data_IF_267865642536
#
_entry.id   IF_267865642536
#
_cell.length_a   1.000
_cell.length_b   1.000
_cell.length_c   1.000
_cell.angle_alpha   90.00
_cell.angle_beta   90.00
_cell.angle_gamma   90.00
#
_symmetry.space_group_name_H-M   'P 1'
#
loop_
_entity.id
_entity.type
_entity.pdbx_description
1 polymer ?
#
# COMPACT_ATOMS: atom_id res chain seq x y z
N UNK A 1 20.36 1.84 -8.70
CA UNK A 1 20.40 2.64 -9.88
C UNK A 1 20.46 4.35 -9.83
N UNK A 2 20.45 4.77 -9.10
CA UNK A 2 20.63 6.06 -8.73
C UNK A 2 22.10 6.80 -8.51
N UNK A 3 22.70 5.79 -7.16
CA UNK A 3 23.83 5.23 -7.27
C UNK A 3 24.80 5.18 -8.32
N UNK A 4 24.37 4.35 -9.04
CA UNK A 4 25.63 4.12 -10.12
C UNK A 4 25.05 4.63 -11.45
N UNK A 5 24.01 5.84 -11.53
CA UNK A 5 23.84 7.12 -12.73
C UNK A 5 25.19 7.85 -11.94
N UNK A 6 25.19 8.60 -11.17
CA UNK A 6 26.05 9.35 -10.50
C UNK A 6 27.44 9.09 -10.64
N UNK A 7 27.90 8.00 -10.08
CA UNK A 7 29.28 7.44 -10.34
C UNK A 7 29.07 6.26 -12.19
N UNK A 8 28.80 6.51 -12.73
CA UNK A 8 28.74 5.97 -13.96
C UNK A 8 29.93 6.24 -15.12
N UNK A 9 31.01 7.12 -14.39
CA UNK A 9 32.01 7.13 -15.53
C UNK A 9 33.53 6.33 -14.43
N UNK A 10 32.83 5.99 -13.16
CA UNK A 10 33.80 4.68 -12.82
C UNK A 10 33.62 3.20 -13.46
N UNK A 11 32.34 2.88 -13.79
CA UNK A 11 32.26 1.48 -14.60
C UNK A 11 32.50 1.44 -15.59
N UNK A 12 32.81 0.23 -16.56
CA UNK A 12 33.17 -0.19 -18.01
C UNK A 12 31.55 -0.01 -17.97
N UNK A 13 30.61 -0.18 -19.70
CA UNK A 13 30.12 -0.72 -20.24
C UNK A 13 29.92 -2.36 -20.07
N UNK A 14 31.22 -3.05 -19.88
CA UNK A 14 31.14 -4.58 -19.59
C UNK A 14 30.65 -4.59 -18.09
N UNK A 15 30.43 -3.67 -17.44
CA UNK A 15 30.74 -4.24 -15.85
C UNK A 15 28.95 -3.84 -15.20
N UNK A 16 28.17 -2.45 -16.21
CA UNK A 16 27.40 -1.95 -15.87
C UNK A 16 26.91 -1.02 -17.05
N UNK A 17 25.59 -1.44 -17.36
CA UNK A 17 24.28 -1.21 -18.91
C UNK A 17 23.61 -0.28 -17.84
N UNK A 18 23.60 0.75 -18.42
CA UNK A 18 22.22 1.77 -17.78
C UNK A 18 20.99 1.52 -18.17
N UNK A 19 21.49 1.04 -19.67
CA UNK A 19 19.57 0.84 -20.48
C UNK A 19 19.13 -0.37 -19.83
N UNK A 20 19.67 -1.59 -20.42
CA UNK A 20 19.43 -2.57 -19.96
C UNK A 20 18.90 -2.74 -18.09
N UNK A 21 19.60 -1.95 -17.65
CA UNK A 21 19.29 -2.14 -16.12
C UNK A 21 17.60 -0.98 -16.07
N UNK A 22 17.47 0.17 -17.42
CA UNK A 22 16.32 0.90 -17.05
C UNK A 22 15.16 0.19 -17.82
N UNK A 23 15.40 -0.53 -18.35
CA UNK A 23 14.56 -1.80 -19.78
C UNK A 23 13.83 -2.55 -18.45
N UNK A 24 14.97 -3.46 -17.64
CA UNK A 24 14.41 -4.33 -16.91
C UNK A 24 13.73 -3.80 -15.20
N UNK A 25 13.80 -2.54 -15.33
CA UNK A 25 13.27 -1.74 -13.90
C UNK A 25 11.63 -1.64 -14.78
N UNK A 26 11.52 -1.14 -15.89
CA UNK A 26 10.33 -1.21 -16.51
C UNK A 26 9.60 -2.43 -16.70
N UNK A 27 9.95 -3.57 -16.98
CA UNK A 27 9.72 -4.60 -17.04
C UNK A 27 8.83 -5.07 -15.71
N UNK A 28 9.32 -4.85 -14.67
CA UNK A 28 8.70 -4.79 -13.52
C UNK A 28 7.56 -3.61 -12.89
N UNK A 29 7.21 -2.71 -13.39
CA UNK A 29 6.18 -2.02 -13.35
C UNK A 29 4.98 -2.77 -13.55
N UNK A 30 4.16 -3.37 -14.24
CA UNK A 30 3.19 -3.84 -14.78
C UNK A 30 3.26 -4.72 -13.74
N UNK A 31 4.00 -5.79 -12.67
CA UNK A 31 3.63 -6.99 -12.20
C UNK A 31 3.57 -6.04 -10.53
N UNK A 32 3.61 -4.82 -10.69
CA UNK A 32 3.21 -4.24 -9.44
C UNK A 32 4.59 -4.02 -8.07
N UNK A 33 5.57 -3.52 -8.75
CA UNK A 33 6.70 -3.60 -7.56
C UNK A 33 6.97 -2.44 -7.17
N UNK A 34 6.42 -1.37 -7.82
CA UNK A 34 6.80 -0.08 -7.43
C UNK A 34 5.41 0.70 -6.80
N UNK A 35 4.09 0.08 -6.33
CA UNK A 35 3.05 0.45 -6.15
C UNK A 35 3.39 1.41 -5.08
N UNK A 36 3.92 0.88 -4.03
CA UNK A 36 4.18 2.20 -2.97
C UNK A 36 4.91 3.31 -3.39
N UNK A 37 4.16 4.50 -2.75
CA UNK A 37 4.24 5.57 -2.84
C UNK A 37 6.34 5.93 -2.47
N UNK A 38 6.69 5.57 -1.92
CA UNK A 38 8.13 5.58 -1.34
C UNK A 38 8.92 4.76 -2.34
N UNK A 39 8.29 3.45 -2.90
CA UNK A 39 9.24 2.68 -3.93
C UNK A 39 8.90 3.47 -5.63
N UNK A 40 8.26 4.22 -5.79
CA UNK A 40 7.88 4.93 -7.18
C UNK A 40 8.58 6.22 -6.88
N UNK A 41 8.80 6.90 -5.59
CA UNK A 41 9.67 8.41 -5.61
C UNK A 41 10.54 7.92 -5.72
N UNK A 42 11.36 6.41 -5.31
CA UNK A 42 13.02 6.36 -5.57
C UNK A 42 13.08 6.10 -6.88
N UNK A 43 12.42 5.86 -7.39
CA UNK A 43 12.33 5.00 -8.98
C UNK A 43 12.08 6.20 -10.18
N UNK A 44 11.25 6.93 -9.79
CA UNK A 44 10.63 7.74 -11.32
C UNK A 44 12.01 9.17 -11.34
N UNK A 45 12.63 9.67 -10.59
CA UNK A 45 13.82 10.07 -10.92
C UNK A 45 14.67 9.45 -12.08
N UNK A 46 15.18 7.85 -11.57
CA UNK A 46 16.10 7.12 -12.27
C UNK A 46 16.02 6.91 -13.34
N UNK A 47 14.59 6.56 -13.47
CA UNK A 47 13.59 6.70 -14.91
C UNK A 47 13.80 7.43 -15.79
N UNK A 48 13.62 8.76 -15.31
CA UNK A 48 14.28 9.93 -16.24
C UNK A 48 15.55 10.43 -16.29
N UNK A 49 16.66 9.56 -16.00
CA UNK A 49 17.86 9.66 -15.91
C UNK A 49 18.36 10.83 -14.97
N UNK A 50 17.47 11.47 -13.85
CA UNK A 50 17.73 12.40 -13.32
C UNK A 50 17.98 11.14 -10.86
N UNK A 51 18.80 12.35 -11.00
CA UNK A 51 19.31 11.85 -9.26
C UNK A 51 18.90 12.77 -8.37
N UNK A 52 18.92 12.78 -7.07
CA UNK A 52 18.62 13.68 -6.07
C UNK A 52 20.02 14.89 -6.31
N UNK A 53 20.92 14.48 -6.73
CA UNK A 53 21.89 15.83 -6.87
C UNK A 53 21.39 16.71 -7.63
N UNK A 54 19.96 16.07 -9.25
CA UNK A 54 19.47 16.99 -10.04
C UNK A 54 18.44 18.05 -8.87
N UNK A 55 18.36 17.91 -8.18
CA UNK A 55 17.36 18.98 -7.28
C UNK A 55 18.06 20.48 -7.10
N UNK A 56 17.51 21.05 -8.02
CA UNK A 56 17.70 22.49 -7.72
C UNK A 56 17.26 23.18 -6.16
N UNK A 57 18.16 23.81 -5.53
CA UNK A 57 17.58 24.56 -4.44
C UNK A 57 17.22 25.92 -4.69
N UNK A 58 17.08 26.22 -5.59
CA UNK A 58 16.64 27.54 -6.78
C UNK A 58 15.32 27.45 -7.06
N UNK A 59 14.73 26.34 -7.18
CA UNK A 59 13.38 26.02 -7.64
C UNK A 59 12.25 26.72 -7.40
N UNK A 60 11.37 27.39 -7.74
CA UNK A 60 10.51 28.60 -7.88
C UNK A 60 9.42 27.61 -6.33
N UNK A 61 9.71 26.31 -6.71
CA UNK A 61 9.12 24.92 -5.72
C UNK A 61 9.18 25.83 -3.88
N UNK A 62 8.94 27.22 -3.92
CA UNK A 62 9.63 27.45 -2.43
C UNK A 62 7.94 27.85 -2.33
N UNK A 63 7.89 27.09 -0.76
CA UNK A 63 6.31 27.04 0.20
C UNK A 63 6.13 28.98 0.02
N UNK A 64 5.48 28.72 -0.99
CA UNK A 64 4.39 30.04 -0.49
C UNK A 64 3.31 29.25 0.12
N UNK A 65 3.60 29.57 1.48
CA UNK A 65 2.04 28.83 2.27
C UNK A 65 0.69 29.67 2.14
N UNK A 66 -0.32 28.85 1.40
CA UNK A 66 -1.16 29.47 1.30
C UNK A 66 -1.85 29.26 -0.20
N UNK A 67 -1.12 28.70 -1.14
CA UNK A 67 -1.83 28.22 -2.35
C UNK A 67 -1.38 27.55 -3.17
N UNK A 68 -1.92 26.16 -2.27
CA UNK A 68 -2.41 24.67 -2.82
C UNK A 68 -3.82 24.96 -2.64
N UNK A 69 -4.87 25.56 -3.48
CA UNK A 69 -6.04 25.75 -3.74
C UNK A 69 -6.03 23.90 -4.56
N UNK A 70 -6.56 23.02 -3.74
CA UNK A 70 -6.66 21.53 -4.40
C UNK A 70 -7.88 21.67 -4.72
N UNK A 71 -8.10 22.82 -5.99
CA UNK A 71 -9.26 22.67 -6.31
C UNK A 71 -9.36 20.89 -7.09
N UNK A 72 -10.00 19.87 -6.17
CA UNK A 72 -10.18 18.49 -6.80
C UNK A 72 -11.20 18.86 -8.44
N UNK A 73 -10.19 19.34 -9.63
CA UNK A 73 -10.86 18.86 -10.66
C UNK A 73 -11.12 17.19 -10.53
N UNK A 74 -12.45 17.10 -10.36
CA UNK A 74 -12.89 15.31 -10.80
C UNK A 74 -12.34 15.31 -11.87
N UNK A 75 -11.38 14.35 -12.19
CA UNK A 75 -11.04 14.20 -13.84
C UNK A 75 -12.04 14.00 -14.66
N UNK A 76 -12.69 14.93 -15.44
CA UNK A 76 -13.19 14.83 -16.37
C UNK A 76 -12.67 14.12 -17.22
N UNK A 77 -13.51 13.05 -17.84
CA UNK A 77 -13.22 12.20 -18.82
C UNK A 77 -11.28 11.72 -19.53
N UNK A 78 -10.80 11.22 -17.88
CA UNK A 78 -9.71 9.58 -18.94
C UNK A 78 -10.54 8.77 -19.97
N UNK A 79 -9.55 8.02 -20.30
CA UNK A 79 -9.69 7.05 -21.01
C UNK A 79 -10.67 6.19 -20.50
N UNK A 80 -11.79 5.26 -20.71
CA UNK A 80 -12.44 4.87 -19.66
C UNK A 80 -11.73 3.87 -18.94
N UNK A 81 -11.93 4.09 -17.69
CA UNK A 81 -11.36 3.34 -16.44
C UNK A 81 -11.85 1.99 -16.51
N UNK A 82 -10.64 0.69 -17.16
CA UNK A 82 -11.01 -0.65 -17.17
C UNK A 82 -11.36 -0.88 -16.08
N UNK A 83 -12.83 -1.39 -16.11
CA UNK A 83 -13.19 -1.44 -14.70
C UNK A 83 -12.22 -2.90 -14.09
N UNK A 84 -10.98 -2.98 -13.01
CA UNK A 84 -10.98 -3.86 -12.71
C UNK A 84 -12.11 -5.09 -12.06
N UNK A 85 -11.57 -5.98 -12.61
CA UNK A 85 -13.02 -7.32 -12.21
C UNK A 85 -12.77 -7.74 -10.63
N UNK A 86 -14.35 -7.57 -10.16
CA UNK A 86 -14.38 -7.57 -8.71
C UNK A 86 -14.49 -8.30 -8.42
N UNK A 87 -13.73 -8.95 -7.23
CA UNK A 87 -13.87 -10.24 -6.36
C UNK A 87 -14.32 -10.35 -5.51
N UNK A 88 -14.97 -11.36 -4.91
CA UNK A 88 -15.98 -11.50 -3.29
C UNK A 88 -14.64 -11.95 -2.47
N UNK A 89 -14.61 -11.18 -1.24
CA UNK A 89 -13.85 -12.01 -0.05
C UNK A 89 -15.07 -11.90 1.04
N UNK A 90 -14.43 -13.02 1.98
CA UNK A 90 -15.55 -13.14 3.06
C UNK A 90 -14.16 -12.47 4.52
N UNK A 91 -15.30 -11.44 5.01
CA UNK A 91 -14.28 -11.29 6.02
C UNK A 91 -14.67 -11.26 7.96
N UNK A 92 -14.11 -11.21 8.38
CA UNK A 92 -14.55 -12.09 10.09
C UNK A 92 -13.72 -10.92 11.18
N UNK A 93 -14.38 -10.19 12.17
CA UNK A 93 -13.98 -9.97 12.89
C UNK A 93 -13.83 -10.91 14.03
N UNK A 94 -12.91 -11.62 14.93
CA UNK A 94 -13.28 -12.79 16.15
C UNK A 94 -12.56 -11.53 17.56
N UNK A 95 -13.64 -11.55 18.24
CA UNK A 95 -13.25 -11.23 19.64
C UNK A 95 -13.59 -12.69 20.60
N UNK A 96 -14.90 -12.12 21.29
CA UNK A 96 -15.55 -13.03 21.95
C UNK A 96 -16.63 -13.75 20.81
N UNK A 97 -17.65 -13.20 19.82
CA UNK A 97 -18.07 -13.38 19.20
C UNK A 97 -17.52 -13.01 17.54
N UNK A 98 -18.31 -13.91 16.80
CA UNK A 98 -17.56 -13.82 15.32
C UNK A 98 -18.58 -12.88 14.57
N UNK A 99 -18.09 -12.10 13.73
CA UNK A 99 -18.67 -11.30 13.05
C UNK A 99 -18.28 -11.05 11.72
N UNK A 100 -19.55 -11.52 10.83
CA UNK A 100 -18.87 -11.81 9.59
C UNK A 100 -20.02 -11.41 8.06
N UNK A 101 -19.17 -11.07 7.10
CA UNK A 101 -19.22 -10.08 5.96
C UNK A 101 -18.69 -10.77 4.73
N UNK A 102 -19.61 -10.53 3.62
CA UNK A 102 -18.72 -10.78 1.92
C UNK A 102 -18.90 -9.58 1.77
N UNK A 103 -17.64 -8.72 0.91
CA UNK A 103 -17.62 -7.63 0.64
C UNK A 103 -16.54 -8.06 -0.89
N UNK A 104 -17.46 -7.11 -1.46
CA UNK A 104 -16.38 -6.74 -3.62
C UNK A 104 -15.64 -6.12 -3.20
N UNK A 105 -14.42 -6.12 -3.59
CA UNK A 105 -13.35 -5.57 -4.10
C UNK A 105 -12.55 -5.54 -5.62
N UNK A 106 -11.95 -4.83 -5.64
CA UNK A 106 -11.21 -5.02 -6.96
C UNK A 106 -10.13 -5.62 -7.00
N UNK A 107 -9.86 -6.48 -8.22
CA UNK A 107 -8.79 -7.97 -8.23
C UNK A 107 -7.53 -6.84 -7.91
N UNK A 108 -6.66 -7.40 -7.03
CA UNK A 108 -5.56 -6.68 -6.38
C UNK A 108 -5.21 -5.94 -5.37
N UNK A 109 -6.90 -5.69 -4.85
CA UNK A 109 -7.04 -5.32 -3.60
C UNK A 109 -6.11 -5.52 -2.37
N UNK A 110 -5.66 -4.98 -1.52
CA UNK A 110 -4.87 -5.50 0.10
C UNK A 110 -6.28 -5.48 1.25
N UNK A 111 -5.74 -6.45 1.96
CA UNK A 111 -6.22 -6.39 3.22
C UNK A 111 -7.21 -5.63 3.62
N UNK A 112 -6.18 -4.41 3.83
CA UNK A 112 -6.71 -2.92 4.07
C UNK A 112 -7.95 -2.30 3.33
N UNK A 113 -8.02 -2.51 2.42
CA UNK A 113 -9.39 -2.41 1.35
C UNK A 113 -10.49 -3.10 1.48
N UNK A 114 -10.60 -4.14 1.71
CA UNK A 114 -11.38 -5.03 2.28
C UNK A 114 -11.60 -4.60 4.25
N UNK A 115 -10.92 -4.54 4.95
CA UNK A 115 -11.57 -3.65 6.16
C UNK A 115 -12.16 -2.38 5.85
N UNK A 116 -11.58 -1.68 5.42
CA UNK A 116 -12.20 -0.29 4.65
C UNK A 116 -13.91 -0.14 4.18
N UNK A 117 -14.22 -1.90 3.20
CA UNK A 117 -15.11 -1.55 2.58
C UNK A 117 -16.19 -2.19 3.51
N UNK A 118 -15.84 -3.37 4.47
CA UNK A 118 -16.34 -3.77 5.65
C UNK A 118 -17.32 -2.49 6.42
N UNK A 119 -16.38 -2.22 6.45
CA UNK A 119 -16.56 -0.47 7.98
C UNK A 119 -17.37 0.49 7.34
N UNK A 120 -17.53 0.88 6.13
CA UNK A 120 -18.58 1.44 5.37
C UNK A 120 -19.58 0.72 5.28
N UNK A 121 -20.16 -0.52 5.20
CA UNK A 121 -21.35 -1.42 4.92
C UNK A 121 -21.56 -1.59 6.52
N UNK A 122 -20.61 -1.26 7.55
CA UNK A 122 -21.88 -1.79 8.76
C UNK A 122 -20.02 -1.51 9.93
N UNK A 123 -20.32 -0.09 9.85
CA UNK A 123 -19.15 0.66 10.73
C UNK A 123 -19.39 0.07 12.56
N UNK A 124 -20.60 -0.59 12.33
CA UNK A 124 -21.16 -0.80 14.58
C UNK A 124 -20.32 -1.86 14.56
N UNK A 125 -20.20 -3.11 13.53
CA UNK A 125 -19.59 -4.46 13.45
C UNK A 125 -18.18 -4.49 13.28
N UNK A 126 -17.78 -3.60 12.74
CA UNK A 126 -16.50 -3.35 11.17
C UNK A 126 -15.39 -2.42 11.62
N UNK A 127 -15.85 -1.44 12.65
CA UNK A 127 -15.11 -0.39 12.78
C UNK A 127 -13.54 -0.70 13.13
N UNK A 128 -12.45 0.16 12.62
CA UNK A 128 -11.36 -0.26 13.03
C UNK A 128 -10.35 1.43 13.14
N UNK A 129 -8.73 0.98 13.31
CA UNK A 129 -8.46 2.41 13.55
C UNK A 129 -6.95 1.41 13.49
N UNK A 130 -6.11 2.31 12.76
CA UNK A 130 -4.57 2.10 12.39
C UNK A 130 -3.94 3.34 12.12
N UNK A 131 -2.67 3.07 12.66
CA UNK A 131 -1.49 3.97 13.06
C UNK A 131 -0.61 3.27 11.78
N UNK A 132 -0.18 4.84 11.34
CA UNK A 132 0.79 4.12 10.05
C UNK A 132 2.54 4.21 10.99
N UNK A 133 3.10 3.10 10.91
CA UNK A 133 4.30 2.21 10.84
C UNK A 133 5.44 2.43 9.91
N UNK A 134 6.81 2.19 10.16
CA UNK A 134 7.54 1.94 9.05
C UNK A 134 7.34 1.08 8.38
N UNK A 135 6.85 0.36 9.02
CA UNK A 135 6.23 -1.51 8.12
C UNK A 135 4.79 -1.40 7.10
N UNK A 136 4.57 0.13 7.53
CA UNK A 136 2.93 0.06 7.15
C UNK A 136 2.11 0.39 8.00
N UNK A 137 0.51 0.23 7.32
CA UNK A 137 -0.99 0.75 8.06
C UNK A 137 -0.85 -1.19 9.26
N UNK A 138 -0.76 -0.13 10.90
CA UNK A 138 -1.01 -1.02 11.96
C UNK A 138 -2.26 -1.44 12.45
N UNK A 139 -2.96 -2.34 12.49
CA UNK A 139 -4.22 -1.81 13.10
C UNK A 139 -4.16 -1.77 14.63
N UNK A 140 -4.54 -0.99 15.63
CA UNK A 140 -4.64 -0.69 17.35
C UNK A 140 -5.43 -1.00 17.85
N UNK A 141 -6.67 -0.61 16.90
CA UNK A 141 -7.88 -0.93 17.46
C UNK A 141 -9.09 -1.69 16.61
N UNK A 142 -9.85 -2.67 16.73
CA UNK A 142 -10.95 -2.91 16.17
C UNK A 142 -12.34 -2.81 17.18
N UNK A 143 -13.27 -2.68 16.63
CA UNK A 143 -15.08 -2.42 17.45
C UNK A 143 -14.58 -2.09 18.64
N UNK A 144 -14.05 -0.55 18.84
CA UNK A 144 -13.34 0.15 20.46
C UNK A 144 -12.32 -0.63 21.33
N UNK A 145 -12.01 -1.96 20.66
CA UNK A 145 -11.11 -2.44 21.45
C UNK A 145 -9.68 -2.13 21.14
N UNK A 146 -8.94 -2.08 21.80
CA UNK A 146 -7.66 -1.27 21.82
C UNK A 146 -6.70 -2.15 21.86
N UNK A 147 -5.67 -2.65 21.70
CA UNK A 147 -4.27 -3.36 21.67
C UNK A 147 -3.10 -2.86 22.50
N UNK A 148 -2.88 -3.63 23.74
CA UNK A 148 -2.26 -3.17 24.34
C UNK A 148 -1.26 -3.86 24.90
N UNK A 149 0.14 -3.52 24.23
CA UNK A 149 1.38 -4.17 24.92
C UNK A 149 1.49 -4.62 26.61
N UNK A 150 1.59 -4.06 27.30
CA UNK A 150 1.70 -4.02 28.62
C UNK A 150 0.66 -5.67 29.37
N UNK A 151 -0.16 -6.14 28.14
CA UNK A 151 -1.27 -7.06 28.45
C UNK A 151 -1.61 -8.10 27.29
N UNK A 152 -0.04 -7.58 26.62
CA UNK A 152 0.39 -8.50 25.65
C UNK A 152 -0.80 -9.11 24.38
N UNK A 153 -1.54 -8.03 24.27
CA UNK A 153 -2.98 -8.53 23.51
C UNK A 153 -2.44 -7.40 21.84
N UNK A 154 -2.63 -8.07 20.64
CA UNK A 154 -2.91 -7.72 19.34
C UNK A 154 -3.76 -7.77 18.54
N UNK A 155 -4.11 -7.28 17.43
CA UNK A 155 -4.79 -7.76 16.35
C UNK A 155 -4.02 -8.94 15.63
N UNK A 156 -4.33 -10.07 15.19
CA UNK A 156 -3.87 -10.92 14.20
C UNK A 156 -4.60 -11.05 12.92
N UNK A 157 -3.92 -10.66 11.62
CA UNK A 157 -4.51 -11.38 10.67
C UNK A 157 -4.41 -12.72 9.92
N UNK A 158 -5.39 -12.86 9.66
CA UNK A 158 -5.39 -14.26 8.94
C UNK A 158 -5.49 -14.61 7.47
N UNK A 159 -5.33 -15.60 7.28
CA UNK A 159 -6.18 -15.60 5.94
C UNK A 159 -6.53 -17.27 5.95
N UNK A 160 -7.48 -17.28 4.88
CA UNK A 160 -8.08 -19.18 5.57
C UNK A 160 -8.22 -19.80 6.55
N UNK A 161 -7.80 -19.12 7.70
CA UNK A 161 -7.07 -19.81 8.95
C UNK A 161 -5.69 -19.55 9.69
N UNK A 162 -4.97 -19.65 8.46
CA UNK A 162 -3.43 -19.10 8.63
C UNK A 162 -3.21 -17.80 9.40
N UNK A 163 -2.63 -17.25 10.22
CA UNK A 163 -1.60 -15.82 10.48
C UNK A 163 -0.77 -15.88 8.76
N UNK A 164 -0.79 -13.85 8.53
CA UNK A 164 -0.54 -13.71 7.85
C UNK A 164 0.90 -13.20 7.97
N UNK A 165 2.30 -13.09 7.29
CA UNK A 165 3.57 -12.32 7.64
C UNK A 165 3.85 -11.32 7.13
N UNK A 166 2.28 -10.82 6.56
CA UNK A 166 2.49 -9.30 5.74
C UNK A 166 1.27 -8.56 6.36
N UNK A 167 1.61 -7.11 6.34
CA UNK A 167 0.67 -6.36 7.30
C UNK A 167 -0.83 -6.32 5.92
N UNK A 168 -1.77 -5.79 6.91
CA UNK A 168 -2.75 -4.95 6.06
C UNK A 168 -2.48 -4.47 5.03
N UNK A 169 -1.71 -3.64 4.40
CA UNK A 169 -1.55 -2.59 3.54
C UNK A 169 -0.63 -3.31 2.30
N UNK A 170 -0.14 -4.28 2.54
CA UNK A 170 0.54 -5.10 1.96
C UNK A 170 0.12 -6.34 1.09
N UNK A 171 -0.88 -7.29 1.68
CA UNK A 171 -1.21 -8.38 1.59
C UNK A 171 -2.39 -8.62 0.51
N UNK A 172 -1.87 -8.92 -0.98
CA UNK A 172 -3.12 -8.98 -1.26
C UNK A 172 -4.33 -9.89 -1.75
N UNK A 173 -5.20 -9.48 -1.83
CA UNK A 173 -6.46 -10.65 -1.38
C UNK A 173 -6.79 -11.63 -2.45
N UNK A 174 -7.71 -12.59 -2.67
CA UNK A 174 -7.84 -13.12 -3.58
C UNK A 174 -9.18 -13.88 -3.30
N UNK A 175 -9.80 -14.27 -4.68
CA UNK A 175 -11.43 -14.28 -4.74
C UNK A 175 -11.75 -15.54 -4.08
N UNK A 176 -12.62 -15.26 -3.48
CA UNK A 176 -13.17 -16.68 -2.78
C UNK A 176 -12.56 -16.37 -0.91
N UNK A 177 -11.33 -15.72 -0.27
CA UNK A 177 -10.99 -16.12 0.58
C UNK A 177 -11.55 -15.55 1.70
N UNK A 178 -11.25 -16.12 2.88
CA UNK A 178 -11.78 -16.26 4.38
C UNK A 178 -10.88 -15.83 4.98
N UNK A 179 -10.62 -14.16 5.39
CA UNK A 179 -9.80 -12.72 6.02
C UNK A 179 -10.37 -13.03 7.17
N UNK A 180 -9.70 -12.75 8.44
CA UNK A 180 -10.23 -12.79 9.51
C UNK A 180 -8.99 -12.00 10.58
N UNK A 181 -9.59 -11.40 11.21
CA UNK A 181 -8.91 -9.99 12.39
C UNK A 181 -9.65 -10.48 13.85
N UNK A 182 -8.57 -11.31 14.06
CA UNK A 182 -8.81 -11.83 15.41
C UNK A 182 -7.84 -11.38 16.58
N UNK A 183 -8.71 -11.24 18.25
CA UNK A 183 -8.18 -10.69 19.30
C UNK A 183 -7.40 -11.85 19.60
N UNK A 184 -5.94 -11.78 19.56
CA UNK A 184 -4.77 -12.47 19.98
C UNK A 184 -3.88 -11.90 21.11
N UNK A 185 -3.61 -13.06 22.13
CA UNK A 185 -2.23 -12.62 22.74
C UNK A 185 -1.09 -13.55 22.28
N UNK A 186 0.64 -12.84 22.56
CA UNK A 186 1.53 -13.80 22.60
C UNK A 186 2.37 -13.60 23.80
#
# INVERSE_FOLDING_TARGET
MQALFVSSHYYKKSQWDCQKTRNKVLEEIPEGVFRMPTAAAQILPALLGKTYLDVNKDSSCVYKSGAFNLTTQEPTSGPPAVSRPQIQVNYSVVINTTHSITVSVANGSVFLDVMEKAEKENATLFSFTAEESLWGPYITTVQGIKANSNERTYWELLSNGEPLSQGAGSYVVHAGENLEVRWSKY
#
